data_IF_284278193096
#
_entry.id   IF_284278193096
#
_cell.length_a   1.000
_cell.length_b   1.000
_cell.length_c   1.000
_cell.angle_alpha   90.00
_cell.angle_beta   90.00
_cell.angle_gamma   90.00
#
_symmetry.space_group_name_H-M   'P 1'
#
loop_
_entity.id
_entity.type
_entity.pdbx_description
1 polymer ?
#
# COMPACT_ATOMS: atom_id res chain seq x y z
N UNK A 1 -9.43 19.27 -6.32
CA UNK A 1 -10.19 18.30 -5.10
C UNK A 1 -10.99 17.37 -6.00
N UNK A 2 -11.21 15.96 -6.09
CA UNK A 2 -11.86 15.38 -7.15
C UNK A 2 -12.82 14.15 -6.53
N UNK A 3 -14.57 14.92 -6.59
CA UNK A 3 -15.29 13.90 -5.88
C UNK A 3 -14.93 12.63 -6.82
N UNK A 4 -15.36 11.33 -5.97
CA UNK A 4 -14.93 10.29 -6.89
C UNK A 4 -16.13 9.27 -6.20
N UNK A 5 -16.72 8.60 -7.34
CA UNK A 5 -17.96 7.48 -6.65
C UNK A 5 -17.29 6.07 -7.12
N UNK A 6 -17.39 5.18 -6.29
CA UNK A 6 -17.54 3.91 -6.56
C UNK A 6 -18.70 2.83 -6.90
N UNK A 7 -18.13 2.04 -7.74
CA UNK A 7 -19.30 1.06 -8.26
C UNK A 7 -20.42 0.62 -7.45
N UNK A 8 -19.94 0.56 -5.59
CA UNK A 8 -20.64 -0.11 -4.56
C UNK A 8 -21.38 1.24 -4.10
N UNK A 9 -21.46 2.55 -4.66
CA UNK A 9 -21.76 3.82 -4.11
C UNK A 9 -21.48 4.90 -3.25
N UNK A 10 -20.33 4.02 -2.84
CA UNK A 10 -19.33 4.63 -1.85
C UNK A 10 -18.79 5.80 -2.69
N UNK A 11 -18.46 7.06 -1.45
CA UNK A 11 -17.75 8.58 -2.51
C UNK A 11 -16.50 9.04 -1.55
N UNK A 12 -15.88 9.44 -2.40
CA UNK A 12 -14.23 9.64 -1.90
C UNK A 12 -13.69 10.78 -2.16
N UNK A 13 -13.11 11.67 -1.18
CA UNK A 13 -12.45 13.40 -2.16
C UNK A 13 -11.26 13.20 -1.93
N UNK A 14 -10.76 13.06 -3.53
CA UNK A 14 -9.38 13.06 -3.97
C UNK A 14 -8.69 13.89 -4.03
N UNK A 15 -7.31 14.14 -3.13
CA UNK A 15 -6.50 15.44 -3.19
C UNK A 15 -5.59 15.63 -3.48
N UNK A 16 -5.38 16.59 -4.18
CA UNK A 16 -4.40 16.37 -5.50
C UNK A 16 -3.06 17.09 -4.87
N UNK A 17 -2.45 17.10 -3.02
CA UNK A 17 -1.76 17.77 -2.38
C UNK A 17 -1.02 16.80 -1.89
N UNK A 18 -1.52 15.03 -1.76
CA UNK A 18 -0.98 13.92 -1.08
C UNK A 18 -0.01 13.83 -2.12
N UNK A 19 1.50 13.58 -1.78
CA UNK A 19 2.76 12.90 -2.66
C UNK A 19 2.54 11.38 -2.52
N UNK A 20 2.01 11.02 -1.17
CA UNK A 20 1.53 9.43 -1.29
C UNK A 20 0.95 8.67 -2.34
N UNK A 21 -0.33 9.67 -2.52
CA UNK A 21 -1.28 8.55 -2.81
C UNK A 21 -1.89 9.69 -4.45
N UNK A 22 -1.08 10.63 -4.96
CA UNK A 22 -1.60 11.21 -5.40
C UNK A 22 -1.14 10.69 -7.06
N UNK A 23 0.16 10.00 -6.79
CA UNK A 23 1.32 9.23 -7.75
C UNK A 23 0.05 7.90 -8.18
N UNK A 24 -0.23 7.03 -7.14
CA UNK A 24 -0.76 5.61 -7.05
C UNK A 24 -2.02 5.88 -8.10
N UNK A 25 -2.71 6.59 -7.45
CA UNK A 25 -4.17 6.90 -8.30
C UNK A 25 -3.74 7.59 -9.68
N UNK A 26 -2.58 8.57 -10.11
CA UNK A 26 -2.67 8.56 -11.29
C UNK A 26 -2.23 7.19 -12.51
N UNK A 27 -1.62 6.43 -11.82
CA UNK A 27 -1.42 5.18 -12.52
C UNK A 27 -2.90 4.18 -12.80
N UNK A 28 -3.24 4.44 -11.66
CA UNK A 28 -4.50 3.39 -12.08
C UNK A 28 -5.58 3.82 -13.07
N UNK A 29 -5.63 4.93 -13.19
CA UNK A 29 -6.68 5.66 -14.07
C UNK A 29 -6.32 5.61 -15.43
N UNK A 30 -7.91 5.12 -16.20
CA UNK A 30 -7.18 5.17 -17.79
C UNK A 30 -6.78 6.44 -18.41
N UNK A 31 -6.54 6.53 -19.64
CA UNK A 31 -5.99 7.95 -20.30
C UNK A 31 -7.26 8.75 -20.26
N UNK A 32 -8.43 8.51 -20.31
CA UNK A 32 -9.25 9.98 -20.52
C UNK A 32 -9.45 10.69 -19.03
N UNK A 33 -9.69 9.05 -17.82
CA UNK A 33 -9.52 9.61 -16.42
C UNK A 33 -8.65 10.30 -16.10
N UNK A 34 -7.19 10.03 -16.52
CA UNK A 34 -6.34 10.75 -16.63
C UNK A 34 -5.91 12.07 -16.76
N UNK A 35 -6.25 12.91 -18.12
CA UNK A 35 -6.58 13.64 -18.96
C UNK A 35 -7.47 14.34 -17.98
N UNK A 36 -8.52 14.14 -17.84
CA UNK A 36 -9.38 15.04 -16.87
C UNK A 36 -8.48 15.21 -15.49
N UNK A 37 -8.05 14.28 -14.64
CA UNK A 37 -7.63 15.29 -13.07
C UNK A 37 -6.29 15.88 -13.53
N UNK A 38 -5.07 15.64 -14.51
CA UNK A 38 -4.33 16.52 -14.95
C UNK A 38 -4.66 18.24 -15.68
N UNK A 39 -5.86 17.99 -15.94
CA UNK A 39 -6.39 19.24 -16.71
C UNK A 39 -5.83 20.35 -16.23
N UNK A 40 -5.28 21.35 -16.63
CA UNK A 40 -4.60 22.43 -16.11
C UNK A 40 -3.63 22.54 -15.23
N UNK A 41 -2.97 21.60 -15.15
CA UNK A 41 -1.83 21.54 -13.96
C UNK A 41 -0.55 21.20 -15.41
N UNK A 42 0.50 22.04 -15.53
CA UNK A 42 1.20 22.31 -16.64
C UNK A 42 2.15 21.36 -16.12
N UNK A 43 2.67 21.27 -14.71
CA UNK A 43 3.84 20.23 -13.82
C UNK A 43 3.27 20.40 -12.79
N UNK A 44 3.72 18.70 -11.95
CA UNK A 44 3.60 18.56 -10.78
C UNK A 44 4.60 17.58 -10.59
N UNK A 45 5.49 18.26 -9.32
CA UNK A 45 7.03 18.33 -8.28
C UNK A 45 6.87 17.45 -7.35
N UNK A 46 7.23 16.37 -7.15
CA UNK A 46 7.48 15.85 -5.96
C UNK A 46 8.21 14.99 -5.54
N UNK A 47 8.90 14.49 -3.79
CA UNK A 47 9.19 13.69 -3.95
C UNK A 47 8.59 12.30 -3.39
N UNK A 48 8.99 10.84 -4.45
CA UNK A 48 8.53 9.84 -4.04
C UNK A 48 9.19 9.57 -2.66
N UNK A 49 8.35 7.98 -2.14
CA UNK A 49 8.74 7.14 -1.42
C UNK A 49 10.25 6.83 -1.19
N UNK A 50 10.66 6.75 -2.26
CA UNK A 50 12.37 6.54 -2.18
C UNK A 50 13.40 7.76 -2.11
N UNK A 51 12.60 8.90 -1.66
CA UNK A 51 13.66 10.04 -1.80
C UNK A 51 13.85 10.40 -3.18
N UNK A 52 13.51 9.89 -4.05
CA UNK A 52 13.53 10.87 -5.66
C UNK A 52 12.62 11.76 -5.84
N UNK A 53 13.47 12.98 -6.79
CA UNK A 53 12.53 13.69 -7.14
C UNK A 53 11.80 13.37 -8.22
N UNK A 54 10.34 13.52 -8.65
CA UNK A 54 9.16 13.23 -9.78
C UNK A 54 8.69 14.29 -9.98
N UNK A 55 8.38 14.31 -11.63
CA UNK A 55 7.43 15.38 -11.81
C UNK A 55 6.48 14.56 -12.99
N UNK A 56 5.34 14.84 -12.95
CA UNK A 56 4.03 14.55 -13.89
C UNK A 56 3.58 16.07 -14.22
N UNK A 57 3.68 15.66 -15.59
CA UNK A 57 3.67 16.19 -15.97
C UNK A 57 2.44 16.44 -17.00
N UNK A 58 0.93 17.72 -17.19
CA UNK A 58 0.11 17.59 -18.00
C UNK A 58 0.59 18.58 -19.48
N UNK A 59 -0.35 18.14 -19.98
CA UNK A 59 -0.30 18.41 -21.70
C UNK A 59 -1.19 20.29 -21.62
N UNK A 60 0.16 20.89 -21.77
CA UNK A 60 0.04 22.47 -21.76
C UNK A 60 -0.97 22.88 -23.10
N UNK A 61 -1.56 22.13 -24.09
CA UNK A 61 -2.16 22.71 -25.34
C UNK A 61 -3.54 22.54 -24.99
N UNK A 62 -3.95 21.45 -23.66
CA UNK A 62 -5.35 20.97 -23.89
C UNK A 62 -6.27 22.40 -23.08
N UNK A 63 -6.54 22.59 -23.82
CA UNK A 63 -7.72 23.65 -23.36
C UNK A 63 -8.24 23.37 -22.36
N UNK A 64 -8.55 23.86 -20.78
CA UNK A 64 -9.44 23.33 -19.64
C UNK A 64 -10.81 22.91 -19.92
N UNK A 65 -10.69 22.13 -19.81
CA UNK A 65 -12.19 20.96 -20.03
C UNK A 65 -13.33 22.39 -18.98
N UNK A 66 -14.58 22.18 -19.71
CA UNK A 66 -15.47 22.59 -18.26
C UNK A 66 -15.30 21.65 -17.61
N UNK A 67 -15.66 22.45 -16.59
CA UNK A 67 -15.73 21.15 -15.11
C UNK A 67 -16.74 20.95 -15.19
N UNK A 68 -17.04 19.64 -15.59
CA UNK A 68 -18.11 18.76 -15.45
C UNK A 68 -18.11 18.03 -13.81
N UNK A 69 -19.69 18.98 -13.51
CA UNK A 69 -19.06 18.74 -11.79
C UNK A 69 -19.58 17.22 -11.58
N UNK A 70 -19.38 16.55 -12.05
CA UNK A 70 -20.17 14.96 -11.95
C UNK A 70 -18.88 13.88 -11.16
N UNK A 71 -19.06 13.31 -10.13
CA UNK A 71 -17.98 12.41 -9.75
C UNK A 71 -17.15 11.91 -11.02
N UNK A 72 -15.87 11.48 -10.47
CA UNK A 72 -15.33 10.57 -11.85
C UNK A 72 -15.85 8.91 -11.36
N UNK A 73 -16.23 7.99 -12.31
CA UNK A 73 -16.18 6.85 -11.51
C UNK A 73 -15.29 6.02 -11.89
N UNK A 74 -14.95 5.10 -10.52
CA UNK A 74 -14.09 3.85 -10.54
C UNK A 74 -14.07 3.21 -10.74
N UNK A 75 -13.68 2.30 -11.29
CA UNK A 75 -13.78 0.87 -11.07
C UNK A 75 -13.46 -0.03 -10.17
N UNK A 76 -14.30 -0.99 -9.47
CA UNK A 76 -13.73 -2.15 -8.66
C UNK A 76 -12.22 -2.30 -8.74
N UNK A 77 -11.94 -3.02 -9.97
CA UNK A 77 -10.09 -3.05 -10.38
C UNK A 77 -9.49 -2.13 -10.20
N UNK A 78 -9.60 -1.00 -10.60
CA UNK A 78 -8.87 0.61 -10.16
C UNK A 78 -8.94 0.25 -8.38
N UNK A 79 -9.97 0.40 -8.08
CA UNK A 79 -10.10 1.01 -6.47
C UNK A 79 -9.29 -0.63 -5.62
N UNK A 80 -9.22 -1.76 -6.15
CA UNK A 80 -8.80 -2.84 -5.52
C UNK A 80 -7.07 -2.19 -5.96
N UNK A 81 -6.67 -2.26 -7.31
CA UNK A 81 -5.21 -1.55 -7.66
C UNK A 81 -4.56 -0.57 -6.68
N UNK A 82 -5.65 0.76 -6.12
CA UNK A 82 -5.16 1.76 -5.85
C UNK A 82 -4.98 1.29 -4.04
N UNK A 83 -5.73 0.36 -3.32
CA UNK A 83 -5.66 0.24 -1.84
C UNK A 83 -4.47 -1.03 -1.65
N UNK A 84 -3.78 -1.51 -3.35
CA UNK A 84 -3.15 -2.64 -3.06
C UNK A 84 -1.72 -1.21 -3.15
N UNK A 85 -1.85 -0.65 -3.74
CA UNK A 85 -0.67 0.50 -3.92
C UNK A 85 -0.54 0.94 -2.63
N UNK A 86 -1.49 1.30 -1.90
CA UNK A 86 -1.59 2.73 -0.95
C UNK A 86 -1.38 1.51 0.35
N UNK A 87 -1.33 0.34 0.27
CA UNK A 87 -0.94 -0.76 1.72
C UNK A 87 -0.16 -0.47 2.45
N UNK A 88 1.27 -0.77 1.64
CA UNK A 88 2.66 -0.26 2.33
C UNK A 88 2.36 1.08 3.12
N UNK A 89 2.07 2.08 3.04
CA UNK A 89 2.16 2.94 3.61
C UNK A 89 1.12 3.02 4.91
N UNK A 90 0.04 1.99 5.13
CA UNK A 90 -1.05 1.85 5.86
C UNK A 90 -0.06 1.07 6.94
N UNK A 91 0.02 0.04 6.68
CA UNK A 91 0.67 -1.01 7.37
C UNK A 91 2.39 -0.57 8.00
N UNK A 92 2.59 0.55 7.03
CA UNK A 92 3.99 1.13 8.01
C UNK A 92 3.15 2.15 8.96
N UNK A 93 2.48 2.92 8.86
CA UNK A 93 1.76 3.34 9.87
C UNK A 93 0.77 3.02 11.12
N UNK A 94 0.48 1.68 10.87
CA UNK A 94 0.19 0.55 12.28
C UNK A 94 1.53 0.44 12.53
N UNK A 95 2.57 0.42 12.01
CA UNK A 95 3.74 -0.22 12.98
C UNK A 95 4.48 0.56 13.41
N UNK A 96 4.54 1.56 12.61
CA UNK A 96 5.16 2.60 13.53
C UNK A 96 4.35 3.26 15.44
N UNK A 97 3.47 2.89 15.16
CA UNK A 97 2.58 2.99 16.52
C UNK A 97 2.62 1.93 17.64
N UNK A 98 3.21 0.77 17.56
CA UNK A 98 3.34 -0.48 17.73
C UNK A 98 5.10 -0.45 17.96
N UNK A 99 6.21 -0.05 16.91
CA UNK A 99 7.20 -0.31 17.24
C UNK A 99 7.91 0.50 16.41
N UNK A 100 8.17 1.80 16.16
CA UNK A 100 8.88 2.51 15.67
C UNK A 100 10.59 2.60 15.65
N UNK A 101 11.03 2.21 16.70
CA UNK A 101 12.29 1.38 16.45
C UNK A 101 12.39 0.65 15.60
N UNK A 102 12.05 -0.75 15.41
CA UNK A 102 12.07 -1.93 14.72
C UNK A 102 12.32 -1.19 12.92
N UNK A 103 11.15 -0.09 12.58
CA UNK A 103 10.39 0.36 11.60
C UNK A 103 11.89 1.38 10.92
N UNK A 104 12.36 2.19 12.04
CA UNK A 104 13.61 3.10 11.90
C UNK A 104 15.17 2.37 11.74
N UNK A 105 15.07 1.06 11.71
CA UNK A 105 15.81 -0.05 11.13
C UNK A 105 16.49 -0.09 9.43
N UNK A 106 15.40 0.26 8.91
CA UNK A 106 15.26 0.47 7.68
C UNK A 106 15.54 1.76 7.47
N UNK A 107 16.31 1.92 6.26
CA UNK A 107 16.53 3.30 5.64
C UNK A 107 15.18 4.21 4.87
N UNK A 108 14.56 4.99 5.08
CA UNK A 108 13.28 5.72 4.58
C UNK A 108 13.31 5.38 3.43
N UNK A 109 14.08 5.46 2.43
CA UNK A 109 13.98 5.11 0.77
C UNK A 109 13.72 3.22 0.59
N UNK A 110 13.63 2.98 1.64
CA UNK A 110 13.48 1.19 1.22
C UNK A 110 12.84 0.89 1.59
N UNK A 111 11.49 1.61 2.96
CA UNK A 111 10.90 0.97 3.81
C UNK A 111 9.71 0.72 2.39
N UNK A 112 8.96 1.57 1.65
CA UNK A 112 8.10 1.55 1.09
C UNK A 112 8.37 -0.33 -0.15
N UNK A 113 9.37 -0.44 -0.69
CA UNK A 113 9.35 -1.42 -1.45
C UNK A 113 9.62 -2.26 -0.45
N UNK A 114 10.48 -2.83 0.82
CA UNK A 114 10.45 -3.50 1.67
C UNK A 114 8.71 -4.06 1.66
N UNK A 115 7.95 -3.57 2.20
CA UNK A 115 6.34 -3.56 2.31
C UNK A 115 5.98 -4.15 1.76
N UNK A 116 6.00 -3.66 0.29
CA UNK A 116 5.74 -4.10 -0.64
C UNK A 116 5.90 -5.64 -1.22
N UNK A 117 7.38 -5.96 -1.58
CA UNK A 117 7.77 -7.34 -0.84
C UNK A 117 6.62 -8.09 -0.48
N UNK A 118 7.25 -7.50 1.17
CA UNK A 118 6.87 -8.49 2.12
C UNK A 118 4.83 -8.79 1.97
N UNK A 119 4.89 -7.37 1.31
CA UNK A 119 3.02 -7.89 1.33
C UNK A 119 2.64 -8.85 0.32
N UNK A 120 3.34 -8.39 -0.93
CA UNK A 120 3.29 -9.85 -2.14
C UNK A 120 3.77 -11.06 -1.48
N UNK A 121 4.55 -11.28 -0.52
CA UNK A 121 4.76 -12.84 0.12
C UNK A 121 4.03 -13.34 0.62
N UNK A 122 2.80 -11.96 1.79
CA UNK A 122 2.31 -12.81 2.33
C UNK A 122 0.96 -12.94 1.55
N UNK A 123 0.60 -12.08 0.48
CA UNK A 123 -0.43 -12.42 0.04
C UNK A 123 -0.70 -13.78 -0.82
N UNK A 124 0.94 -14.42 -1.66
CA UNK A 124 1.45 -15.65 -2.50
C UNK A 124 0.91 -16.35 -1.27
N UNK A 125 1.12 -16.71 0.19
CA UNK A 125 0.32 -17.44 1.58
C UNK A 125 -1.03 -17.30 1.40
N UNK A 126 -1.70 -16.71 0.29
CA UNK A 126 -3.25 -16.58 1.27
C UNK A 126 -3.23 -15.41 2.01
N UNK A 127 -2.68 -14.46 3.14
CA UNK A 127 -3.09 -14.00 3.92
C UNK A 127 -3.10 -12.47 3.31
N UNK A 128 -4.97 -12.08 3.91
CA UNK A 128 -5.89 -10.95 3.30
C UNK A 128 -6.26 -10.80 4.52
N UNK A 129 -6.71 -11.01 5.62
CA UNK A 129 -6.82 -9.95 6.79
C UNK A 129 -5.30 -9.15 7.20
N UNK A 130 -6.40 -7.24 7.53
CA UNK A 130 -5.23 -6.74 7.98
C UNK A 130 -4.09 -7.33 9.19
N UNK A 131 -4.88 -7.66 10.11
CA UNK A 131 -4.21 -8.61 11.13
C UNK A 131 -2.92 -9.43 10.92
N UNK A 132 -3.73 -10.15 9.81
CA UNK A 132 -2.21 -10.81 9.30
C UNK A 132 -1.57 -10.16 8.97
N UNK A 133 -1.47 -9.52 8.03
CA UNK A 133 -0.72 -8.86 6.96
C UNK A 133 0.53 -8.08 7.79
N UNK A 134 -0.40 -7.44 8.84
CA UNK A 134 0.55 -6.64 10.24
C UNK A 134 0.90 -7.47 10.83
N UNK A 135 0.61 -8.98 10.95
CA UNK A 135 1.88 -9.56 12.31
C UNK A 135 2.99 -10.43 11.14
N UNK A 136 2.42 -10.51 9.62
CA UNK A 136 3.81 -10.88 8.78
C UNK A 136 4.43 -9.50 8.57
N UNK A 137 4.13 -8.73 8.33
CA UNK A 137 5.04 -7.80 7.79
C UNK A 137 6.08 -7.60 9.77
N UNK A 138 5.49 -7.56 10.61
CA UNK A 138 6.30 -7.36 11.99
C UNK A 138 7.09 -8.15 12.32
N UNK A 139 6.99 -9.47 11.89
CA UNK A 139 8.05 -10.84 11.72
C UNK A 139 8.94 -10.44 11.01
N UNK A 140 8.29 -10.26 9.80
CA UNK A 140 9.88 -9.68 8.76
C UNK A 140 10.82 -8.37 9.08
N UNK A 141 10.23 -7.88 9.95
CA UNK A 141 10.89 -6.54 10.39
C UNK A 141 12.32 -7.23 11.88
N UNK A 142 11.58 -8.06 12.14
CA UNK A 142 12.14 -8.32 13.97
C UNK A 142 13.12 -9.56 13.17
N UNK A 143 12.88 -10.19 12.54
CA UNK A 143 13.82 -11.57 11.97
C UNK A 143 14.45 -11.47 11.08
N UNK A 144 13.65 -10.76 10.05
CA UNK A 144 14.44 -10.54 8.61
C UNK A 144 13.29 -11.31 7.66
N UNK A 145 13.53 -10.09 6.56
CA UNK A 145 12.82 -10.44 4.77
C UNK A 145 12.70 -11.56 4.55
N UNK A 146 13.44 -12.62 4.77
CA UNK A 146 13.21 -14.16 4.62
C UNK A 146 12.73 -15.00 5.95
N UNK A 147 12.43 -14.91 6.93
CA UNK A 147 11.73 -14.95 8.00
C UNK A 147 10.88 -16.42 7.29
N UNK A 148 10.06 -16.24 6.49
CA UNK A 148 8.76 -16.66 6.21
C UNK A 148 9.83 -18.29 5.57
N UNK A 149 10.76 -18.55 4.97
CA UNK A 149 11.92 -19.43 5.12
C UNK A 149 11.83 -20.85 5.97
N UNK A 150 11.63 -19.88 7.30
CA UNK A 150 12.26 -20.61 8.61
C UNK A 150 11.43 -21.47 8.95
N UNK A 151 11.48 -22.99 9.57
CA UNK A 151 11.04 -24.18 9.58
C UNK A 151 9.32 -23.86 9.99
N UNK A 152 9.65 -22.96 11.45
CA UNK A 152 8.19 -22.50 12.42
C UNK A 152 7.52 -21.64 11.23
N UNK A 153 7.82 -20.31 10.85
CA UNK A 153 6.87 -19.33 10.05
C UNK A 153 6.78 -20.10 8.87
N UNK A 154 7.25 -20.59 8.42
CA UNK A 154 6.75 -21.42 6.87
C UNK A 154 5.64 -22.59 7.30
N UNK A 155 5.78 -23.03 8.29
CA UNK A 155 4.67 -24.49 8.93
C UNK A 155 3.23 -23.42 9.05
N UNK A 156 3.63 -22.49 9.89
CA UNK A 156 2.45 -21.80 10.38
C UNK A 156 1.82 -20.81 8.91
N UNK A 157 2.08 -20.42 8.24
CA UNK A 157 2.10 -19.69 7.04
C UNK A 157 1.24 -20.80 6.15
N UNK A 158 1.46 -22.05 6.17
CA UNK A 158 1.21 -23.33 4.83
C UNK A 158 0.15 -24.05 5.58
N UNK A 159 -0.30 -23.63 7.03
CA UNK A 159 -1.08 -24.57 8.13
C UNK A 159 -2.86 -24.06 7.27
N UNK A 160 -3.88 -24.83 7.22
CA UNK A 160 -4.91 -24.53 6.75
C UNK A 160 -5.76 -24.89 7.91
N UNK A 161 -5.66 -24.15 8.87
CA UNK A 161 -6.61 -24.44 10.42
C UNK A 161 -7.67 -23.59 10.36
N UNK A 162 -8.46 -23.30 10.96
CA UNK A 162 -9.36 -22.76 11.58
C UNK A 162 -9.03 -20.86 12.31
N UNK A 163 -7.41 -20.98 12.96
CA UNK A 163 -7.34 -20.20 13.44
C UNK A 163 -6.42 -19.05 12.69
N UNK A 164 -6.86 -17.39 12.58
CA UNK A 164 -5.53 -16.88 11.34
C UNK A 164 -4.25 -17.17 11.77
N UNK A 165 -3.50 -16.66 10.90
CA UNK A 165 -2.14 -16.23 11.25
C UNK A 165 -1.27 -15.44 12.35
N UNK A 166 -2.17 -14.51 12.83
CA UNK A 166 -1.96 -13.54 14.10
C UNK A 166 -2.05 -14.07 15.00
N UNK A 167 -3.12 -14.99 14.87
CA UNK A 167 -3.82 -16.20 16.10
C UNK A 167 -2.73 -17.07 16.62
N UNK A 168 -1.78 -18.04 15.48
CA UNK A 168 -0.68 -18.61 15.44
C UNK A 168 0.33 -18.67 16.29
N UNK A 169 0.56 -17.11 15.52
CA UNK A 169 2.00 -16.49 16.36
C UNK A 169 1.75 -16.21 17.67
N UNK A 170 0.93 -15.51 18.04
CA UNK A 170 0.65 -15.54 19.50
C UNK A 170 0.62 -16.27 20.57
N UNK A 171 0.51 -17.68 19.80
CA UNK A 171 0.73 -18.81 20.53
C UNK A 171 1.74 -19.37 20.77
N UNK A 172 3.07 -18.86 19.72
CA UNK A 172 4.14 -19.57 20.15
C UNK A 172 5.03 -19.11 21.56
N UNK A 173 5.70 -20.14 21.83
CA UNK A 173 6.44 -20.56 23.34
C UNK A 173 8.12 -19.87 23.06
N UNK A 174 7.97 -19.04 24.39
CA UNK A 174 9.74 -18.69 24.20
C UNK A 174 10.71 -19.55 23.00
N UNK A 175 10.78 -20.60 23.36
CA UNK A 175 11.62 -21.81 22.87
C UNK A 175 11.35 -21.68 20.96
N UNK A 176 9.95 -21.37 21.43
CA UNK A 176 9.81 -21.62 19.10
C UNK A 176 10.42 -19.92 18.90
N UNK A 177 9.87 -19.10 19.59
CA UNK A 177 10.64 -17.47 19.11
C UNK A 177 12.01 -17.46 19.22
N UNK A 178 12.96 -18.60 20.21
CA UNK A 178 14.17 -18.80 20.06
C UNK A 178 14.70 -19.36 18.73
N UNK A 179 14.01 -20.30 18.15
CA UNK A 179 13.81 -20.92 16.50
C UNK A 179 13.65 -19.79 15.79
N UNK A 180 13.65 -19.00 15.72
CA UNK A 180 13.56 -17.65 14.55
C UNK A 180 14.43 -16.89 14.36
#
# INVERSE_FOLDING_TARGET
MTEVEHDDGTEWIMRYYDPVIFPHWLEILDLGQREVVINGISAWLYMDARGMPQTIRGDPTTTPASIDSRPMLLTQHQCNQLMHKTLPYMVMHQLESDDGQALRAIPQCQRYDFFSTQLAKAHSYGLLAPTDLKTYCMLALMVGADFDSLPLAASALLARRQITFSQQVLKWTPEQWATL
#
